data_IF_562873420040
#
_entry.id   IF_562873420040
#
_cell.length_a   1.000
_cell.length_b   1.000
_cell.length_c   1.000
_cell.angle_alpha   90.00
_cell.angle_beta   90.00
_cell.angle_gamma   90.00
#
_symmetry.space_group_name_H-M   'P 1'
#
loop_
_entity.id
_entity.type
_entity.pdbx_description
1 polymer ?
#
# COMPACT_ATOMS: atom_id res chain seq x y z
N UNK A 1 54.68 -64.11 -26.14
CA UNK A 1 53.99 -62.91 -26.47
C UNK A 1 54.15 -62.40 -27.44
N UNK A 2 53.53 -61.65 -28.25
CA UNK A 2 53.29 -60.99 -29.44
C UNK A 2 52.29 -59.00 -29.25
N UNK A 3 52.95 -58.29 -29.40
CA UNK A 3 52.01 -57.15 -29.13
C UNK A 3 51.99 -56.27 -30.68
N UNK A 4 50.73 -55.83 -30.87
CA UNK A 4 50.08 -55.23 -32.58
C UNK A 4 49.49 -54.32 -32.18
N UNK A 5 49.90 -52.97 -32.15
CA UNK A 5 49.14 -51.83 -31.66
C UNK A 5 49.00 -51.88 -29.84
N UNK A 6 47.73 -51.89 -29.57
CA UNK A 6 47.04 -51.77 -28.61
C UNK A 6 46.89 -53.27 -27.84
N UNK A 7 46.73 -54.39 -29.00
CA UNK A 7 46.33 -55.73 -28.73
C UNK A 7 47.64 -56.78 -28.17
N UNK A 8 47.74 -57.58 -27.08
CA UNK A 8 48.53 -58.17 -26.87
C UNK A 8 47.76 -59.80 -27.31
N UNK A 9 48.62 -60.37 -27.82
CA UNK A 9 48.79 -61.97 -28.62
C UNK A 9 49.50 -63.41 -27.77
N UNK A 10 48.99 -64.04 -27.47
CA UNK A 10 49.48 -65.18 -26.74
C UNK A 10 49.63 -66.43 -26.71
N UNK A 11 50.31 -67.16 -27.12
CA UNK A 11 50.29 -68.75 -27.38
C UNK A 11 49.66 -69.69 -26.34
N UNK A 12 49.17 -70.33 -26.67
CA UNK A 12 48.07 -71.29 -26.09
C UNK A 12 48.94 -71.57 -24.85
N UNK A 13 50.27 -72.32 -24.69
CA UNK A 13 51.10 -72.78 -23.46
C UNK A 13 50.80 -71.26 -22.65
N UNK A 14 51.39 -70.38 -23.20
CA UNK A 14 51.84 -68.84 -21.81
C UNK A 14 50.09 -68.48 -21.64
N UNK A 15 48.65 -68.74 -22.26
CA UNK A 15 47.89 -68.24 -21.62
C UNK A 15 47.32 -69.59 -20.53
N UNK A 16 47.86 -70.73 -20.42
CA UNK A 16 48.02 -71.52 -19.33
C UNK A 16 48.85 -71.19 -18.31
N UNK A 17 49.96 -70.65 -18.69
CA UNK A 17 50.56 -70.46 -17.11
C UNK A 17 49.72 -68.33 -17.11
N UNK A 18 49.88 -68.19 -17.49
CA UNK A 18 48.86 -66.63 -17.30
C UNK A 18 47.97 -67.28 -15.75
N UNK A 19 46.80 -68.06 -16.83
CA UNK A 19 45.47 -68.43 -16.03
C UNK A 19 46.19 -69.50 -14.83
N UNK A 20 47.01 -69.96 -14.37
CA UNK A 20 47.61 -70.34 -12.96
C UNK A 20 48.23 -69.11 -12.29
N UNK A 21 49.20 -68.77 -12.97
CA UNK A 21 49.98 -67.48 -12.04
C UNK A 21 48.81 -65.69 -11.72
N UNK A 22 48.02 -65.47 -12.55
CA UNK A 22 47.60 -64.40 -11.94
C UNK A 22 45.87 -64.85 -11.76
N UNK A 23 44.76 -66.07 -11.81
CA UNK A 23 44.03 -66.42 -11.69
C UNK A 23 43.57 -67.51 -11.01
N UNK A 24 44.82 -68.45 -10.56
CA UNK A 24 44.83 -69.46 -9.71
C UNK A 24 43.98 -70.75 -10.29
N UNK A 25 43.78 -70.51 -11.68
CA UNK A 25 43.11 -71.49 -12.38
C UNK A 25 44.28 -72.11 -13.65
N UNK A 26 43.70 -73.78 -12.84
CA UNK A 26 44.33 -74.35 -13.37
C UNK A 26 43.82 -75.45 -14.63
N UNK A 27 44.36 -75.41 -16.20
CA UNK A 27 43.20 -75.60 -16.63
C UNK A 27 44.84 -76.36 -17.67
N UNK A 28 44.59 -78.01 -18.51
CA UNK A 28 45.28 -78.44 -19.17
C UNK A 28 45.13 -77.64 -20.80
N UNK A 29 46.46 -77.68 -21.38
CA UNK A 29 46.57 -77.47 -22.58
C UNK A 29 45.47 -77.56 -23.23
N UNK A 30 44.82 -78.94 -23.56
CA UNK A 30 44.58 -79.56 -24.12
C UNK A 30 42.75 -79.34 -24.14
N UNK A 31 42.40 -79.22 -22.91
CA UNK A 31 41.12 -78.51 -22.47
C UNK A 31 40.76 -77.30 -22.85
N UNK A 32 42.07 -76.33 -22.76
CA UNK A 32 41.94 -74.72 -22.83
C UNK A 32 42.24 -74.75 -24.36
N UNK A 33 42.76 -75.59 -24.99
CA UNK A 33 42.35 -75.81 -27.01
C UNK A 33 40.50 -75.91 -27.46
N UNK A 34 40.40 -77.09 -26.87
CA UNK A 34 39.33 -77.08 -27.02
C UNK A 34 37.81 -75.79 -26.10
N UNK A 35 38.02 -75.35 -25.62
CA UNK A 35 37.26 -74.09 -24.96
C UNK A 35 37.37 -73.26 -25.37
N UNK A 36 38.56 -72.79 -26.10
CA UNK A 36 39.01 -71.61 -27.07
C UNK A 36 38.51 -71.87 -28.55
N UNK A 37 38.23 -73.08 -28.83
CA UNK A 37 37.90 -73.34 -30.26
C UNK A 37 36.39 -73.34 -30.32
N UNK A 38 35.50 -73.87 -29.02
CA UNK A 38 34.17 -73.48 -28.84
C UNK A 38 33.62 -72.04 -28.97
N UNK A 39 34.48 -71.12 -28.54
CA UNK A 39 34.19 -69.86 -28.50
C UNK A 39 34.57 -69.34 -29.39
N UNK A 40 35.28 -70.10 -30.27
CA UNK A 40 35.71 -69.30 -31.87
C UNK A 40 36.57 -67.98 -31.57
N UNK A 41 37.99 -68.58 -30.07
CA UNK A 41 38.26 -67.44 -29.90
C UNK A 41 39.80 -67.21 -30.01
N UNK A 42 40.27 -67.89 -31.38
CA UNK A 42 41.61 -67.91 -32.15
C UNK A 42 41.33 -66.71 -32.93
N UNK A 43 42.59 -65.76 -32.94
CA UNK A 43 43.24 -65.15 -34.15
C UNK A 43 44.16 -65.97 -34.53
N UNK A 44 44.04 -65.76 -36.14
CA UNK A 44 45.14 -66.12 -37.02
C UNK A 44 46.02 -65.22 -37.40
N UNK A 45 47.50 -65.17 -37.15
CA UNK A 45 48.92 -64.49 -37.44
C UNK A 45 49.90 -64.90 -37.81
N UNK A 46 50.41 -65.15 -38.83
CA UNK A 46 51.37 -65.17 -39.93
C UNK A 46 51.17 -67.16 -39.24
N UNK A 47 49.96 -67.18 -40.37
CA UNK A 47 49.71 -69.16 -40.00
C UNK A 47 49.76 -69.48 -38.79
N UNK A 48 50.22 -68.51 -37.52
CA UNK A 48 49.82 -69.77 -35.89
C UNK A 48 48.64 -68.80 -35.49
N UNK A 49 47.86 -69.50 -34.76
CA UNK A 49 46.85 -69.41 -34.12
C UNK A 49 47.15 -68.60 -32.98
N UNK A 50 46.77 -67.27 -32.36
CA UNK A 50 47.07 -66.89 -31.11
C UNK A 50 46.06 -66.96 -30.24
N UNK A 51 45.88 -66.55 -28.88
CA UNK A 51 44.70 -65.97 -28.06
C UNK A 51 44.88 -64.70 -27.85
N UNK A 52 44.06 -63.33 -27.66
CA UNK A 52 44.46 -62.32 -27.53
C UNK A 52 43.98 -62.08 -25.27
N UNK A 53 44.68 -61.14 -25.33
CA UNK A 53 44.61 -60.94 -23.67
C UNK A 53 43.48 -60.81 -23.14
N UNK A 54 42.74 -59.60 -23.69
CA UNK A 54 41.24 -59.26 -23.47
C UNK A 54 40.36 -60.41 -22.99
N UNK A 55 40.47 -61.78 -23.92
CA UNK A 55 39.84 -62.58 -23.75
C UNK A 55 39.95 -63.85 -22.82
N UNK A 56 41.23 -63.75 -21.82
CA UNK A 56 41.82 -64.63 -21.08
C UNK A 56 40.91 -64.96 -20.05
N UNK A 57 40.73 -63.34 -19.07
CA UNK A 57 39.60 -63.50 -17.92
C UNK A 57 38.18 -64.23 -18.36
N UNK A 58 37.91 -64.32 -19.38
CA UNK A 58 36.42 -64.53 -20.34
C UNK A 58 36.69 -66.40 -20.12
N UNK A 59 37.45 -67.12 -20.24
CA UNK A 59 38.40 -68.66 -20.24
C UNK A 59 38.16 -68.99 -18.98
N UNK A 60 38.05 -68.26 -17.92
CA UNK A 60 37.95 -68.76 -16.61
C UNK A 60 36.25 -68.86 -16.70
N UNK A 61 35.51 -68.71 -17.19
CA UNK A 61 34.26 -68.09 -16.63
C UNK A 61 33.27 -69.47 -17.10
N UNK A 62 32.08 -70.26 -16.49
CA UNK A 62 31.66 -71.90 -16.46
C UNK A 62 30.54 -71.41 -17.85
N UNK A 63 30.69 -72.59 -19.17
CA UNK A 63 30.17 -72.13 -20.02
C UNK A 63 28.63 -71.82 -19.94
N UNK A 64 27.66 -72.99 -18.97
CA UNK A 64 26.70 -73.16 -18.92
C UNK A 64 25.74 -71.73 -18.40
N UNK A 65 26.54 -70.98 -18.03
CA UNK A 65 26.05 -69.66 -17.42
C UNK A 65 26.30 -68.45 -19.12
N UNK A 66 26.62 -68.71 -19.80
CA UNK A 66 27.07 -67.58 -20.91
C UNK A 66 26.22 -68.27 -21.91
N UNK A 67 25.69 -69.59 -21.86
CA UNK A 67 24.61 -70.23 -23.31
C UNK A 67 23.51 -69.22 -22.97
N UNK A 68 23.14 -69.28 -21.83
CA UNK A 68 21.72 -69.15 -21.80
C UNK A 68 21.57 -67.49 -21.67
N UNK A 69 22.78 -66.75 -21.27
CA UNK A 69 22.87 -65.15 -21.42
C UNK A 69 22.72 -64.65 -23.12
N UNK A 70 23.68 -65.67 -23.55
CA UNK A 70 23.63 -64.99 -25.42
C UNK A 70 21.51 -65.85 -26.22
N UNK A 71 21.52 -66.99 -25.58
CA UNK A 71 20.15 -66.66 -25.83
C UNK A 71 19.19 -66.32 -25.61
N UNK A 72 19.15 -65.64 -24.01
CA UNK A 72 18.24 -64.70 -23.93
C UNK A 72 18.67 -63.41 -24.68
N UNK A 73 19.67 -62.86 -24.58
CA UNK A 73 19.89 -61.74 -25.49
C UNK A 73 19.58 -61.77 -27.14
N UNK A 74 19.63 -62.98 -27.70
CA UNK A 74 19.19 -62.90 -29.25
C UNK A 74 17.35 -62.91 -29.43
N UNK A 75 16.88 -63.33 -28.12
CA UNK A 75 15.56 -63.17 -27.84
C UNK A 75 14.90 -62.18 -27.87
N UNK A 76 15.59 -61.12 -27.17
CA UNK A 76 15.52 -59.39 -26.55
C UNK A 76 15.94 -58.49 -27.94
N UNK A 77 16.58 -58.96 -28.50
CA UNK A 77 16.75 -58.30 -30.04
C UNK A 77 15.89 -58.48 -30.79
N UNK A 78 15.44 -59.71 -31.28
CA UNK A 78 14.56 -60.16 -32.46
C UNK A 78 13.18 -59.40 -31.96
N UNK A 79 12.63 -59.80 -30.55
CA UNK A 79 11.60 -58.61 -30.22
C UNK A 79 11.66 -57.44 -30.12
N UNK A 80 12.79 -56.90 -30.11
CA UNK A 80 13.13 -55.32 -30.21
C UNK A 80 12.82 -54.66 -31.66
N UNK A 81 13.37 -55.55 -32.33
CA UNK A 81 13.27 -55.72 -33.91
C UNK A 81 12.02 -55.29 -34.47
N UNK A 82 11.12 -56.42 -34.04
CA UNK A 82 9.34 -56.28 -34.24
C UNK A 82 9.04 -55.54 -34.23
N UNK A 83 9.58 -54.71 -32.25
CA UNK A 83 8.94 -53.76 -32.08
C UNK A 83 8.97 -52.24 -32.91
N UNK A 84 10.44 -52.45 -33.38
CA UNK A 84 10.89 -50.79 -34.25
C UNK A 84 9.91 -50.63 -35.42
N UNK A 85 9.87 -52.07 -36.43
CA UNK A 85 9.45 -52.26 -37.63
C UNK A 85 7.65 -52.12 -37.36
N UNK A 86 7.33 -52.79 -36.32
CA UNK A 86 5.57 -51.83 -35.88
C UNK A 86 5.64 -50.79 -35.97
N UNK A 87 6.43 -49.50 -35.09
CA UNK A 87 6.39 -48.30 -35.09
C UNK A 87 6.90 -47.62 -36.18
N UNK A 88 8.01 -48.23 -37.20
CA UNK A 88 8.40 -47.73 -38.81
C UNK A 88 6.42 -47.73 -39.20
N UNK A 89 6.05 -49.09 -39.70
CA UNK A 89 4.71 -49.48 -40.25
C UNK A 89 3.34 -48.40 -39.78
N UNK A 90 3.75 -48.22 -38.29
CA UNK A 90 2.79 -47.23 -37.63
C UNK A 90 3.03 -45.64 -38.37
N UNK A 91 4.31 -45.27 -37.90
CA UNK A 91 4.46 -44.23 -38.52
C UNK A 91 4.08 -43.76 -39.81
N UNK A 92 4.56 -44.64 -40.68
CA UNK A 92 3.87 -44.77 -41.91
C UNK A 92 2.88 -44.50 -42.85
N UNK A 93 2.00 -45.06 -41.61
CA UNK A 93 0.41 -45.07 -41.86
C UNK A 93 -0.35 -44.03 -41.29
N UNK A 94 0.74 -43.50 -40.45
CA UNK A 94 0.22 -42.39 -39.53
C UNK A 94 1.06 -41.12 -40.21
N UNK A 95 0.89 -40.74 -40.87
CA UNK A 95 2.65 -39.67 -41.13
C UNK A 95 1.74 -38.36 -41.11
N UNK A 96 0.97 -38.11 -39.75
CA UNK A 96 0.50 -36.84 -39.70
C UNK A 96 1.29 -37.03 -37.90
N UNK A 97 1.92 -35.66 -37.79
CA UNK A 97 2.46 -35.53 -36.13
C UNK A 97 0.99 -35.24 -35.65
N UNK A 98 1.04 -35.29 -34.45
CA UNK A 98 -0.28 -34.72 -33.74
C UNK A 98 -0.20 -32.99 -34.32
N UNK A 99 0.45 -32.79 -34.30
CA UNK A 99 1.06 -30.95 -34.42
C UNK A 99 -0.01 -30.46 -35.48
N UNK A 100 0.25 -31.49 -36.96
CA UNK A 100 -0.08 -31.41 -38.08
C UNK A 100 -1.67 -31.24 -38.33
N UNK A 101 -1.93 -32.09 -37.44
CA UNK A 101 -3.06 -32.71 -37.40
C UNK A 101 -4.08 -31.69 -36.83
N UNK A 102 -3.95 -31.71 -35.88
CA UNK A 102 -4.57 -30.13 -35.23
C UNK A 102 -4.59 -29.07 -35.98
N UNK A 103 -3.27 -28.78 -37.09
CA UNK A 103 -3.31 -27.63 -37.54
C UNK A 103 -4.30 -27.63 -39.22
N UNK A 104 -4.35 -29.23 -39.50
CA UNK A 104 -5.46 -29.23 -40.48
C UNK A 104 -7.16 -29.13 -39.87
N UNK A 105 -7.21 -29.74 -38.69
CA UNK A 105 -8.35 -30.20 -38.08
C UNK A 105 -9.01 -27.96 -37.86
N UNK A 106 -7.91 -27.26 -37.51
CA UNK A 106 -8.37 -25.88 -37.49
C UNK A 106 -8.36 -24.82 -38.63
N UNK A 107 -7.75 -25.54 -39.80
CA UNK A 107 -7.68 -25.07 -41.34
C UNK A 107 -8.78 -25.49 -41.79
N UNK A 108 -9.66 -26.97 -41.46
CA UNK A 108 -10.38 -27.54 -42.24
C UNK A 108 -12.06 -27.09 -41.98
N UNK A 109 -11.81 -26.57 -40.56
CA UNK A 109 -13.53 -26.33 -40.00
C UNK A 109 -13.59 -24.59 -40.13
N UNK A 110 -14.68 -24.23 -41.30
CA UNK A 110 -14.23 -22.80 -41.38
C UNK A 110 -15.38 -22.41 -39.76
N UNK A 111 -16.53 -22.97 -39.46
CA UNK A 111 -16.74 -22.50 -37.63
C UNK A 111 -15.21 -22.38 -36.76
N UNK A 112 -14.70 -23.50 -36.58
CA UNK A 112 -13.19 -22.91 -35.73
C UNK A 112 -12.90 -21.68 -35.99
N UNK A 113 -12.19 -21.50 -37.51
CA UNK A 113 -11.46 -20.42 -37.60
C UNK A 113 -12.69 -18.92 -37.31
N UNK A 114 -13.92 -18.98 -37.60
CA UNK A 114 -14.51 -18.18 -37.28
C UNK A 114 -14.90 -17.75 -35.67
N UNK A 115 -15.16 -19.28 -34.78
CA UNK A 115 -14.32 -18.91 -33.05
C UNK A 115 -13.54 -18.82 -32.61
N UNK A 116 -12.36 -18.92 -33.22
CA UNK A 116 -10.94 -18.63 -32.89
C UNK A 116 -11.00 -16.95 -33.40
N UNK A 117 -11.22 -16.49 -34.26
CA UNK A 117 -11.70 -15.30 -34.47
C UNK A 117 -12.83 -14.05 -33.54
N UNK A 118 -13.47 -14.98 -33.15
CA UNK A 118 -14.69 -13.90 -32.01
C UNK A 118 -13.97 -14.23 -30.53
N UNK A 119 -13.62 -15.43 -30.01
CA UNK A 119 -12.61 -15.18 -28.64
C UNK A 119 -11.66 -14.38 -29.04
N UNK A 120 -10.59 -14.12 -29.96
CA UNK A 120 -9.45 -13.17 -30.19
C UNK A 120 -10.42 -11.83 -30.00
N UNK A 121 -11.32 -11.90 -30.66
CA UNK A 121 -12.26 -10.05 -30.49
C UNK A 121 -12.92 -10.15 -29.27
N UNK A 122 -13.65 -10.78 -28.43
CA UNK A 122 -13.99 -10.93 -26.97
C UNK A 122 -13.04 -10.58 -25.88
N UNK A 123 -11.77 -11.67 -26.01
CA UNK A 123 -10.16 -11.43 -25.45
C UNK A 123 -10.03 -10.02 -25.42
N UNK A 124 -9.91 -9.09 -26.68
CA UNK A 124 -9.19 -7.74 -26.15
C UNK A 124 -10.86 -6.68 -25.92
N UNK A 125 -11.97 -6.97 -26.28
CA UNK A 125 -12.93 -6.40 -25.67
C UNK A 125 -13.14 -6.22 -24.05
N UNK A 126 -12.51 -7.79 -23.76
CA UNK A 126 -12.52 -7.94 -22.04
C UNK A 126 -11.42 -6.86 -21.81
N UNK A 127 -10.17 -6.94 -22.22
CA UNK A 127 -8.88 -6.15 -22.35
C UNK A 127 -9.41 -4.85 -21.84
N UNK A 128 -10.13 -4.25 -23.14
CA UNK A 128 -10.57 -2.67 -23.06
C UNK A 128 -11.57 -2.33 -21.52
N UNK A 129 -12.41 -3.19 -21.78
CA UNK A 129 -13.51 -2.77 -20.63
C UNK A 129 -12.81 -3.01 -19.26
N UNK A 130 -11.83 -3.75 -18.70
CA UNK A 130 -11.11 -3.72 -17.92
C UNK A 130 -10.23 -2.45 -17.41
N UNK A 131 -9.41 -2.42 -18.64
CA UNK A 131 -8.77 -0.80 -18.27
C UNK A 131 -9.59 -0.04 -18.16
N UNK A 132 -11.15 0.19 -19.07
CA UNK A 132 -11.88 1.38 -18.89
C UNK A 132 -12.49 1.43 -17.52
N UNK A 133 -12.62 0.17 -16.57
CA UNK A 133 -13.19 0.24 -15.64
C UNK A 133 -12.19 0.11 -14.57
N UNK A 134 -10.93 -0.03 -14.19
CA UNK A 134 -9.70 0.69 -13.28
C UNK A 134 -9.31 1.89 -13.35
N UNK A 135 -10.14 2.24 -14.69
CA UNK A 135 -9.70 4.49 -14.74
C UNK A 135 -10.90 4.76 -14.37
N UNK A 136 -12.14 4.51 -14.41
CA UNK A 136 -13.35 4.55 -13.32
C UNK A 136 -12.89 4.26 -11.79
N UNK A 137 -12.58 3.40 -11.60
CA UNK A 137 -12.19 3.50 -10.40
C UNK A 137 -11.09 4.07 -9.33
N UNK A 138 -9.98 4.61 -10.31
CA UNK A 138 -9.00 5.64 -10.30
C UNK A 138 -9.74 7.20 -9.94
N UNK A 139 -10.86 7.52 -10.79
CA UNK A 139 -11.62 8.49 -10.48
C UNK A 139 -12.44 8.55 -8.92
N UNK A 140 -13.00 7.56 -9.39
CA UNK A 140 -13.75 7.75 -7.92
C UNK A 140 -13.01 7.43 -6.32
N UNK A 141 -12.03 7.00 -6.47
CA UNK A 141 -10.90 7.21 -5.59
C UNK A 141 -10.43 8.74 -5.45
N UNK A 142 -10.48 9.23 -6.44
CA UNK A 142 -10.14 10.40 -6.30
C UNK A 142 -11.20 11.63 -6.02
N UNK A 143 -12.30 11.18 -6.18
CA UNK A 143 -13.51 11.81 -5.85
C UNK A 143 -13.72 11.65 -4.28
N UNK A 144 -14.20 10.41 -3.57
CA UNK A 144 -13.68 10.05 -2.23
C UNK A 144 -12.93 11.07 -1.60
N UNK A 145 -11.43 11.12 -2.21
CA UNK A 145 -10.88 11.81 -1.35
C UNK A 145 -11.14 13.54 -0.99
N UNK A 146 -11.39 13.77 -2.36
CA UNK A 146 -12.22 15.25 -2.76
C UNK A 146 -13.33 15.71 -1.76
N UNK A 147 -14.95 14.63 -1.30
CA UNK A 147 -15.84 14.48 -0.87
C UNK A 147 -15.02 14.15 0.88
N UNK A 148 -14.35 13.77 1.10
CA UNK A 148 -13.84 13.56 2.58
C UNK A 148 -13.02 15.13 2.95
N UNK A 149 -12.30 15.80 1.91
CA UNK A 149 -11.72 17.01 2.11
C UNK A 149 -12.32 18.34 2.39
N UNK A 150 -13.47 18.10 1.29
CA UNK A 150 -14.61 19.01 1.50
C UNK A 150 -15.55 18.90 2.96
N UNK A 151 -15.68 17.46 3.27
CA UNK A 151 -16.49 17.63 4.67
C UNK A 151 -15.80 17.95 5.95
N UNK A 152 -14.05 17.68 6.04
CA UNK A 152 -13.53 18.23 6.75
C UNK A 152 -13.45 20.00 6.83
N UNK A 153 -13.37 20.42 5.86
CA UNK A 153 -13.38 21.93 5.60
C UNK A 153 -14.96 22.90 5.98
N UNK A 154 -16.12 21.82 5.74
CA UNK A 154 -17.22 21.89 6.42
C UNK A 154 -17.95 21.77 7.27
N UNK A 155 -16.72 20.87 8.20
CA UNK A 155 -17.04 21.10 9.77
C UNK A 155 -15.87 21.82 10.90
N UNK A 156 -14.76 22.60 9.81
CA UNK A 156 -14.44 23.64 10.41
C UNK A 156 -15.15 24.91 10.32
N UNK A 157 -15.92 25.46 9.24
CA UNK A 157 -16.87 26.56 9.04
C UNK A 157 -17.72 26.05 9.87
N UNK A 158 -18.51 25.11 10.19
CA UNK A 158 -19.38 25.25 11.49
C UNK A 158 -18.94 25.09 12.81
N UNK A 159 -18.26 25.20 12.87
CA UNK A 159 -17.32 25.10 14.25
C UNK A 159 -16.67 26.81 14.41
N UNK A 160 -16.40 27.10 13.21
CA UNK A 160 -16.21 28.85 12.78
C UNK A 160 -17.50 29.67 13.50
N UNK A 161 -18.63 28.91 12.76
CA UNK A 161 -19.83 29.49 12.91
C UNK A 161 -20.54 29.29 14.68
N UNK A 162 -20.06 28.85 14.79
CA UNK A 162 -20.50 28.27 16.52
C UNK A 162 -20.11 29.49 17.53
N UNK A 163 -18.67 29.44 17.23
CA UNK A 163 -17.99 30.38 17.67
C UNK A 163 -18.41 31.97 17.81
N UNK A 164 -18.41 32.43 16.40
CA UNK A 164 -19.14 33.78 15.85
C UNK A 164 -20.49 33.56 16.87
N UNK A 165 -21.24 32.82 16.70
CA UNK A 165 -22.49 33.01 17.28
C UNK A 165 -22.28 33.60 18.86
N UNK A 166 -21.07 32.47 19.58
CA UNK A 166 -21.19 32.90 21.09
C UNK A 166 -20.78 34.11 21.42
N UNK A 167 -19.84 34.44 20.29
CA UNK A 167 -19.09 35.82 20.38
C UNK A 167 -20.18 36.95 20.33
N UNK A 168 -21.01 36.65 19.16
CA UNK A 168 -22.43 37.74 19.19
C UNK A 168 -23.37 38.19 20.47
N UNK A 169 -23.52 36.55 20.93
CA UNK A 169 -24.39 36.44 22.33
C UNK A 169 -24.27 37.26 23.27
N UNK A 170 -22.57 36.97 23.74
CA UNK A 170 -21.82 37.94 25.08
C UNK A 170 -21.63 39.38 24.12
N UNK A 171 -21.27 39.89 23.04
CA UNK A 171 -21.48 41.04 22.55
C UNK A 171 -22.59 41.92 23.11
N UNK A 172 -23.61 41.06 22.59
CA UNK A 172 -25.32 41.39 22.65
C UNK A 172 -25.44 41.97 24.48
N UNK A 173 -25.08 40.76 25.26
CA UNK A 173 -25.15 40.85 26.95
C UNK A 173 -24.12 41.95 27.47
N UNK A 174 -23.27 42.24 27.08
CA UNK A 174 -22.15 43.24 27.26
C UNK A 174 -23.28 44.75 26.54
N UNK A 175 -23.74 44.29 25.60
CA UNK A 175 -24.21 45.80 25.29
C UNK A 175 -25.66 46.58 25.92
N UNK A 176 -26.55 45.02 26.44
CA UNK A 176 -27.35 45.30 27.44
C UNK A 176 -26.91 46.09 28.55
N UNK A 177 -26.04 45.55 28.95
CA UNK A 177 -25.44 45.67 30.44
C UNK A 177 -25.40 47.82 30.54
N UNK A 178 -24.24 47.81 29.26
CA UNK A 178 -24.39 49.24 29.11
C UNK A 178 -25.46 50.33 29.13
N UNK A 179 -26.18 49.53 28.25
CA UNK A 179 -27.83 50.18 28.18
C UNK A 179 -28.67 50.11 29.44
N UNK A 180 -28.78 49.26 30.31
CA UNK A 180 -29.29 49.84 31.62
C UNK A 180 -28.06 50.54 32.51
N UNK A 181 -26.82 50.80 32.49
CA UNK A 181 -25.88 51.34 32.85
C UNK A 181 -26.30 53.07 32.62
N UNK A 182 -26.61 53.02 31.46
CA UNK A 182 -26.82 54.29 30.56
C UNK A 182 -28.07 54.81 31.23
N UNK A 183 -29.03 53.97 31.46
CA UNK A 183 -30.13 54.30 31.95
C UNK A 183 -30.14 54.50 33.04
N UNK A 184 -29.81 54.27 34.03
CA UNK A 184 -29.21 54.26 35.64
C UNK A 184 -28.70 55.93 35.72
N UNK A 185 -27.77 55.98 35.11
CA UNK A 185 -27.09 56.90 35.17
C UNK A 185 -27.69 58.65 34.65
N UNK A 186 -28.91 58.65 33.07
CA UNK A 186 -29.64 59.26 33.26
C UNK A 186 -30.73 59.54 34.19
N UNK A 187 -31.15 58.67 34.44
CA UNK A 187 -32.16 58.78 36.38
C UNK A 187 -31.38 59.58 37.19
N UNK A 188 -30.02 59.24 37.74
CA UNK A 188 -29.14 60.04 38.45
C UNK A 188 -29.13 61.21 38.26
N UNK A 189 -28.50 61.63 37.27
CA UNK A 189 -28.69 63.21 36.33
C UNK A 189 -29.83 63.77 36.32
N UNK A 190 -30.64 63.14 36.38
CA UNK A 190 -32.42 64.22 36.15
C UNK A 190 -32.16 63.86 37.75
N UNK A 191 -31.98 63.39 38.62
CA UNK A 191 -32.25 63.93 39.96
C UNK A 191 -31.88 64.75 40.82
N UNK A 192 -30.25 64.12 40.56
CA UNK A 192 -29.37 65.84 40.74
C UNK A 192 -29.98 67.06 40.15
N UNK A 193 -29.97 66.94 38.78
CA UNK A 193 -30.57 68.50 38.62
C UNK A 193 -31.86 68.90 39.14
N UNK A 194 -32.61 68.34 39.37
CA UNK A 194 -33.90 68.54 40.95
C UNK A 194 -33.31 69.15 41.23
N UNK A 195 -32.84 68.29 42.28
CA UNK A 195 -32.18 68.80 43.60
C UNK A 195 -31.54 70.34 43.82
N UNK A 196 -30.57 70.31 43.01
CA UNK A 196 -29.92 71.31 42.43
C UNK A 196 -30.53 72.68 42.40
N UNK A 197 -31.48 72.29 41.53
CA UNK A 197 -32.76 72.95 40.99
C UNK A 197 -33.68 73.66 42.60
N UNK A 198 -33.91 72.64 43.21
CA UNK A 198 -34.54 73.36 44.26
C UNK A 198 -33.61 73.96 45.17
N UNK A 199 -32.93 73.73 45.34
CA UNK A 199 -31.80 74.29 46.24
C UNK A 199 -31.28 75.68 45.83
N UNK A 200 -31.57 76.10 44.52
CA UNK A 200 -31.36 77.47 43.76
C UNK A 200 -32.34 78.15 44.03
N UNK A 201 -33.50 77.25 43.88
CA UNK A 201 -34.76 78.12 44.32
C UNK A 201 -35.09 78.39 45.63
N UNK A 202 -34.62 77.26 47.02
CA UNK A 202 -34.60 77.86 48.16
C UNK A 202 -33.49 79.19 48.77
N UNK A 203 -32.30 79.25 47.95
CA UNK A 203 -31.52 80.03 48.46
C UNK A 203 -31.84 81.52 47.71
N UNK A 204 -32.78 81.41 46.59
CA UNK A 204 -33.28 82.57 46.03
C UNK A 204 -34.37 83.53 46.99
N UNK A 205 -35.25 82.77 47.48
CA UNK A 205 -36.30 82.86 48.33
C UNK A 205 -35.68 82.95 49.44
N UNK A 206 -34.10 83.01 50.42
CA UNK A 206 -34.11 83.12 51.62
C UNK A 206 -33.17 84.63 51.28
N UNK A 207 -32.07 84.71 50.14
CA UNK A 207 -32.20 86.47 49.44
C UNK A 207 -33.00 87.50 49.17
N UNK A 208 -34.24 86.79 48.57
CA UNK A 208 -35.48 87.56 48.32
C UNK A 208 -35.98 88.33 50.05
N UNK A 209 -35.96 87.30 51.11
CA UNK A 209 -36.55 87.66 52.55
C UNK A 209 -35.08 89.02 53.07
N UNK A 210 -34.23 88.27 52.48
CA UNK A 210 -33.12 88.99 53.55
C UNK A 210 -32.73 90.34 52.64
N UNK A 211 -33.28 90.70 51.10
CA UNK A 211 -33.17 91.93 50.59
C UNK A 211 -34.45 92.72 51.06
N UNK A 212 -35.32 91.95 51.66
CA UNK A 212 -36.66 92.57 52.18
C UNK A 212 -36.08 93.26 53.45
N UNK A 213 -35.57 92.08 54.24
CA UNK A 213 -35.21 92.78 55.54
C UNK A 213 -34.12 94.07 55.54
N UNK A 214 -33.31 93.87 54.88
CA UNK A 214 -32.35 94.66 54.86
C UNK A 214 -33.08 96.37 54.58
N UNK A 215 -34.06 96.36 53.23
CA UNK A 215 -34.97 97.51 53.16
C UNK A 215 -35.71 97.82 53.72
N UNK A 216 -36.12 97.32 54.77
CA UNK A 216 -36.96 97.38 55.95
C UNK A 216 -36.18 98.24 57.67
N UNK A 217 -34.71 97.40 57.24
CA UNK A 217 -34.18 98.51 58.64
C UNK A 217 -33.38 99.53 57.94
N UNK A 218 -33.20 99.90 56.55
CA UNK A 218 -32.75 100.78 56.04
C UNK A 218 -33.87 101.93 56.05
N UNK A 219 -34.87 102.06 55.95
CA UNK A 219 -36.35 102.42 56.23
C UNK A 219 -36.44 102.92 57.42
N UNK A 220 -36.56 102.00 58.29
CA UNK A 220 -36.55 102.66 59.78
C UNK A 220 -35.16 103.42 60.37
N UNK A 221 -34.18 102.83 60.01
CA UNK A 221 -32.84 103.85 60.06
C UNK A 221 -33.27 105.55 59.84
N UNK A 222 -33.98 105.24 58.43
CA UNK A 222 -34.19 106.79 58.21
C UNK A 222 -35.14 107.60 58.72
N UNK A 223 -35.95 106.99 58.85
CA UNK A 223 -37.47 107.17 60.23
C UNK A 223 -36.59 107.79 60.59
N UNK A 224 -35.92 107.03 61.86
CA UNK A 224 -35.57 107.20 63.37
C UNK A 224 -34.28 108.78 63.12
N UNK A 225 -33.38 108.96 62.18
CA UNK A 225 -32.65 109.63 61.46
C UNK A 225 -33.36 111.19 61.53
N UNK A 226 -34.50 110.98 60.97
CA UNK A 226 -35.79 112.03 60.44
C UNK A 226 -36.26 112.57 61.42
N UNK A 227 -36.80 111.83 62.24
CA UNK A 227 -37.43 111.99 64.14
C UNK A 227 -36.09 112.55 65.20
N UNK A 228 -34.85 112.18 65.02
CA UNK A 228 -33.77 112.66 65.61
C UNK A 228 -33.25 114.06 65.24
N UNK A 229 -33.55 114.45 63.87
CA UNK A 229 -33.15 115.79 63.50
C UNK A 229 -34.23 116.77 63.42
N UNK A 230 -35.53 116.64 64.05
CA UNK A 230 -36.73 116.76 64.36
C UNK A 230 -37.46 117.21 65.37
N UNK A 231 -36.03 116.67 66.68
CA UNK A 231 -36.49 117.21 68.05
C UNK A 231 -35.42 118.18 68.52
N UNK A 232 -36.44 118.84 68.68
CA UNK A 232 -35.67 120.59 69.18
C UNK A 232 -34.32 120.37 70.14
N UNK A 233 -33.18 120.83 69.40
CA UNK A 233 -32.20 120.80 70.40
C UNK A 233 -32.02 122.47 70.73
N UNK A 234 -32.63 122.78 71.91
CA UNK A 234 -32.42 123.96 72.45
C UNK A 234 -33.68 124.23 73.70
N UNK A 235 -33.23 123.79 75.26
CA UNK A 235 -32.43 124.29 76.21
C UNK A 235 -32.78 125.73 76.75
N UNK A 236 -33.33 126.10 78.06
CA UNK A 236 -32.53 127.19 78.49
C UNK A 236 -32.74 128.57 78.32
N UNK A 237 -33.51 129.36 78.43
CA UNK A 237 -33.61 130.60 79.21
C UNK A 237 -34.34 130.58 80.26
N UNK A 238 -33.99 130.70 81.28
CA UNK A 238 -34.26 131.09 83.02
C UNK A 238 -34.34 132.72 82.34
N UNK A 239 -35.90 133.56 83.14
CA UNK A 239 -35.59 134.45 84.26
C UNK A 239 -36.89 134.47 84.85
N UNK A 240 -36.96 134.99 85.96
CA UNK A 240 -37.63 135.68 87.02
C UNK A 240 -39.35 136.33 86.54
N UNK A 241 -39.55 135.74 87.73
CA UNK A 241 -39.85 136.81 88.87
C UNK A 241 -41.27 136.02 89.61
#
# INVERSE_FOLDING_TARGET
>A
MKKINEITLYKVGEVVEILKEKFDYTISTQVLCRKASALNAYVKYNDINYLPEDIICDLVANIKKRQIKLNTQIIVEEKIEKIKKFLEEYNKKYTLPPIKAINTLKSRNPNTNTIIKAVIQLKQEIKKTQEDLQEKDDKIDKLQKTIQKTQEDLQEKDGEITRLKIAINKTKEDLQEKDEEITRLKIAIKKTKEEMREEIQDKNQEITRIKIAINKTRENMQKDMLTTLLEPRGAAYKKNT
#
